data_IF_735833616345
#
_entry.id   IF_735833616345
#
_cell.length_a   1.000
_cell.length_b   1.000
_cell.length_c   1.000
_cell.angle_alpha   90.00
_cell.angle_beta   90.00
_cell.angle_gamma   90.00
#
_symmetry.space_group_name_H-M   'P 1'
#
loop_
_entity.id
_entity.type
_entity.pdbx_description
1 polymer ?
#
# COMPACT_ATOMS: atom_id res chain seq x y z
N UNK A 1 33.52 -13.85 -6.78
CA UNK A 1 32.88 -13.07 -5.54
C UNK A 1 33.17 -11.85 -4.91
N UNK A 2 31.81 -11.20 -5.04
CA UNK A 2 31.82 -9.94 -4.51
C UNK A 2 30.67 -9.16 -5.26
N UNK A 3 29.66 -9.27 -4.24
CA UNK A 3 28.23 -8.41 -4.64
C UNK A 3 27.90 -7.84 -3.64
N UNK A 4 28.40 -6.18 -3.87
CA UNK A 4 28.21 -5.23 -3.03
C UNK A 4 27.09 -4.81 -2.81
N UNK A 5 26.45 -5.04 -1.68
CA UNK A 5 25.23 -4.66 -1.02
C UNK A 5 24.81 -3.39 -0.77
N UNK A 6 24.47 -2.29 -1.35
CA UNK A 6 24.09 -0.88 -1.28
C UNK A 6 22.87 -0.59 -1.00
N UNK A 7 22.33 -1.12 0.47
CA UNK A 7 21.22 -0.82 1.36
C UNK A 7 21.71 0.44 2.01
N UNK A 8 21.57 1.85 1.06
CA UNK A 8 21.81 2.99 2.16
C UNK A 8 20.73 3.66 2.60
N UNK A 9 20.99 3.13 4.63
CA UNK A 9 20.29 4.02 5.33
C UNK A 9 19.20 5.66 4.70
N UNK A 10 18.43 5.67 5.10
CA UNK A 10 17.21 6.86 4.54
C UNK A 10 16.61 7.51 5.91
N UNK A 11 17.14 8.00 6.27
CA UNK A 11 15.76 8.60 7.44
C UNK A 11 15.88 10.32 7.31
N UNK A 12 14.69 10.92 8.08
CA UNK A 12 13.71 11.37 7.30
C UNK A 12 13.68 12.88 6.70
N UNK A 13 12.59 13.35 5.81
CA UNK A 13 12.49 14.69 6.52
C UNK A 13 12.83 16.16 5.83
N UNK A 14 13.16 16.02 4.49
CA UNK A 14 13.44 17.06 3.56
C UNK A 14 12.39 17.49 2.51
N UNK A 15 11.74 18.32 1.94
CA UNK A 15 10.95 18.97 1.28
C UNK A 15 11.79 19.21 -0.15
N UNK A 16 11.23 17.99 -1.68
CA UNK A 16 11.95 18.68 -2.44
C UNK A 16 13.23 17.62 -2.76
N UNK A 17 12.92 16.17 -2.26
CA UNK A 17 13.85 15.10 -3.26
C UNK A 17 12.88 14.83 -4.22
N UNK A 18 12.66 14.68 -5.47
CA UNK A 18 11.74 14.44 -6.18
C UNK A 18 12.75 12.41 -6.59
N UNK A 19 11.63 11.90 -5.40
CA UNK A 19 12.45 10.08 -5.31
C UNK A 19 11.37 9.72 -6.35
N UNK A 20 12.30 9.06 -7.63
CA UNK A 20 11.97 8.26 -8.65
C UNK A 20 11.29 7.20 -8.54
N UNK A 21 9.44 7.62 -8.61
CA UNK A 21 8.59 7.40 -8.41
C UNK A 21 8.25 5.65 -9.29
N UNK A 22 8.56 4.53 -8.57
CA UNK A 22 9.22 3.13 -8.59
C UNK A 22 7.86 3.04 -9.59
N UNK A 23 7.99 2.45 -10.34
CA UNK A 23 7.12 1.54 -11.15
C UNK A 23 5.97 0.66 -10.61
N UNK A 24 4.47 0.19 -10.57
CA UNK A 24 3.92 -0.79 -9.98
C UNK A 24 4.73 -2.03 -10.14
N UNK A 25 5.31 -2.48 -11.43
CA UNK A 25 5.97 -3.71 -11.77
C UNK A 25 7.15 -3.78 -10.66
N UNK A 26 7.84 -2.66 -10.14
CA UNK A 26 8.96 -2.97 -9.49
C UNK A 26 8.44 -2.91 -7.99
N UNK A 27 7.32 -2.73 -7.54
CA UNK A 27 6.94 -2.34 -6.09
C UNK A 27 6.35 -3.89 -5.97
N UNK A 28 5.54 -4.58 -6.85
CA UNK A 28 5.30 -5.77 -7.25
C UNK A 28 6.45 -6.79 -6.92
N UNK A 29 7.67 -6.42 -8.05
CA UNK A 29 8.61 -7.28 -8.06
C UNK A 29 9.83 -7.44 -6.90
N UNK A 30 9.29 -6.74 -5.88
CA UNK A 30 10.37 -6.71 -4.79
C UNK A 30 9.92 -7.94 -3.93
N UNK A 31 10.86 -9.67 -4.26
CA UNK A 31 9.96 -10.65 -4.24
C UNK A 31 10.37 -11.04 -2.56
N UNK A 32 11.42 -10.24 -1.66
CA UNK A 32 12.22 -9.96 -0.44
C UNK A 32 11.32 -9.68 0.34
N UNK A 33 10.05 -9.01 0.10
CA UNK A 33 9.30 -8.18 0.66
C UNK A 33 7.95 -9.06 0.99
N UNK A 34 7.43 -9.82 -0.17
CA UNK A 34 6.30 -10.27 0.17
C UNK A 34 6.26 -11.62 -0.14
N UNK A 35 5.32 -12.28 1.48
CA UNK A 35 5.94 -13.77 1.14
C UNK A 35 5.53 -14.82 -0.01
N UNK A 36 6.45 -15.17 -0.34
CA UNK A 36 5.98 -16.66 -1.85
C UNK A 36 5.00 -17.13 -0.92
N UNK A 37 4.09 -17.13 -0.36
CA UNK A 37 2.96 -17.86 0.52
C UNK A 37 2.04 -16.91 0.80
N UNK A 38 1.60 -16.22 -0.71
CA UNK A 38 0.19 -15.52 -0.80
C UNK A 38 -0.46 -17.05 -1.18
N UNK A 39 0.09 -17.62 -2.31
CA UNK A 39 -0.66 -19.10 -2.92
C UNK A 39 -1.50 -19.70 -0.95
N UNK A 40 -0.56 -19.75 -0.24
CA UNK A 40 -1.24 -21.07 1.09
C UNK A 40 -2.13 -19.72 2.02
N UNK A 41 -2.50 -18.82 1.79
CA UNK A 41 -3.30 -17.94 2.80
C UNK A 41 -5.10 -18.49 2.81
N UNK A 42 -5.22 -18.68 3.41
CA UNK A 42 -7.02 -18.72 3.95
C UNK A 42 -7.49 -17.43 4.51
N UNK A 43 -7.14 -15.97 3.50
CA UNK A 43 -7.83 -15.03 4.14
C UNK A 43 -8.42 -14.69 3.27
N UNK A 44 -9.28 -13.52 3.16
CA UNK A 44 -10.11 -13.12 2.32
C UNK A 44 -9.50 -11.81 1.80
N UNK A 45 -7.98 -11.37 1.94
CA UNK A 45 -7.38 -11.28 1.35
C UNK A 45 -7.01 -11.36 0.08
N UNK A 46 -7.21 -10.77 -1.22
CA UNK A 46 -6.98 -10.95 -2.97
C UNK A 46 -6.08 -10.36 -3.04
N UNK A 47 -4.85 -10.58 -3.38
CA UNK A 47 -3.89 -9.55 -4.79
C UNK A 47 -4.63 -9.28 -5.52
N UNK A 48 -4.57 -7.85 -5.82
CA UNK A 48 -4.52 -7.39 -7.26
C UNK A 48 -4.59 -8.52 -8.42
N UNK A 49 -3.43 -9.36 -8.01
CA UNK A 49 -2.95 -9.70 -9.21
C UNK A 49 -2.35 -9.59 -10.35
N UNK A 50 -2.72 -10.06 -11.72
CA UNK A 50 -1.85 -10.02 -12.98
C UNK A 50 -3.73 -8.62 -13.40
N UNK A 51 -4.56 -8.25 -12.60
CA UNK A 51 -5.43 -7.65 -12.50
C UNK A 51 -4.92 -6.34 -12.16
N UNK A 52 -3.83 -5.48 -13.42
CA UNK A 52 -3.64 -4.37 -13.41
C UNK A 52 -4.61 -2.98 -13.47
N UNK A 53 -5.78 -3.31 -14.04
CA UNK A 53 -7.18 -2.78 -14.06
C UNK A 53 -7.73 -2.49 -12.44
N UNK A 54 -7.99 -3.45 -12.03
CA UNK A 54 -8.63 -3.80 -11.02
C UNK A 54 -7.61 -2.81 -9.91
N UNK A 55 -6.37 -3.08 -9.85
CA UNK A 55 -5.34 -2.37 -9.23
C UNK A 55 -5.35 -0.51 -8.85
N UNK A 56 -5.24 -0.23 -10.65
CA UNK A 56 -5.59 0.93 -11.31
C UNK A 56 -6.83 2.14 -10.73
N UNK A 57 -7.75 1.14 -10.73
CA UNK A 57 -9.48 1.97 -10.38
C UNK A 57 -9.41 1.94 -8.46
N UNK A 58 -8.39 0.88 -7.98
CA UNK A 58 -8.19 1.21 -6.70
C UNK A 58 -7.35 2.45 -5.98
N UNK A 59 -6.64 2.62 -6.71
CA UNK A 59 -5.56 4.13 -6.79
C UNK A 59 -6.47 5.12 -7.22
N UNK A 60 -7.21 5.20 -8.06
CA UNK A 60 -8.02 5.95 -8.74
C UNK A 60 -8.88 6.23 -7.83
N UNK A 61 -9.42 5.43 -7.11
CA UNK A 61 -10.97 5.43 -6.13
C UNK A 61 -10.32 6.14 -4.56
N UNK A 62 -8.69 5.52 -4.07
CA UNK A 62 -8.34 6.38 -3.34
C UNK A 62 -8.36 7.96 -3.38
N UNK A 63 -7.33 8.17 -4.19
CA UNK A 63 -7.27 9.71 -4.91
C UNK A 63 -8.66 10.70 -4.56
N UNK A 64 -9.70 9.65 -5.47
CA UNK A 64 -11.15 10.56 -5.17
C UNK A 64 -11.50 10.95 -3.84
N UNK A 65 -11.31 9.85 -2.64
CA UNK A 65 -11.72 9.99 -1.80
C UNK A 65 -11.00 10.92 -0.84
N UNK A 66 -9.62 10.69 -1.24
CA UNK A 66 -8.43 11.50 -0.05
C UNK A 66 -8.87 12.95 -0.46
N UNK A 67 -9.02 13.87 0.73
CA UNK A 67 -9.13 15.26 0.90
C UNK A 67 -8.52 15.81 1.41
N UNK A 68 -7.76 17.15 1.18
CA UNK A 68 -6.66 17.88 2.29
C UNK A 68 -6.94 18.21 3.76
N UNK A 69 -6.47 17.61 4.49
CA UNK A 69 -6.54 16.84 5.80
C UNK A 69 -6.57 15.81 6.32
N UNK A 70 -6.74 14.76 4.86
CA UNK A 70 -6.46 13.71 5.45
C UNK A 70 -4.82 13.24 5.26
N UNK A 71 -4.39 12.19 6.15
CA UNK A 71 -3.24 11.81 6.85
C UNK A 71 -2.45 11.36 5.25
N UNK A 72 -2.69 10.69 4.40
CA UNK A 72 -3.28 9.85 3.25
C UNK A 72 -2.51 10.72 1.94
N UNK A 73 -3.47 12.16 2.01
CA UNK A 73 -3.58 13.21 0.74
C UNK A 73 -2.53 13.67 -0.12
N UNK A 74 -1.14 13.60 0.52
CA UNK A 74 -0.30 13.76 -0.38
C UNK A 74 0.96 12.57 -0.69
N UNK A 75 0.18 11.42 -0.45
CA UNK A 75 0.74 10.18 -0.42
C UNK A 75 0.46 9.23 -1.36
N UNK A 76 1.58 9.11 -2.70
CA UNK A 76 1.28 8.21 -3.85
C UNK A 76 1.60 6.56 -3.58
N UNK A 77 0.46 6.40 -3.09
CA UNK A 77 0.16 4.72 -2.48
C UNK A 77 -0.58 4.10 -4.00
N UNK A 78 0.05 2.80 -3.80
CA UNK A 78 -0.46 1.51 -4.56
C UNK A 78 -0.96 0.56 -3.94
N UNK A 79 -2.24 -0.21 -4.49
CA UNK A 79 -3.10 -0.82 -3.87
C UNK A 79 -2.23 -2.11 -4.33
N UNK A 80 -2.42 -2.92 -3.13
CA UNK A 80 -1.42 -4.66 -3.47
C UNK A 80 -2.45 -5.88 -3.03
N UNK A 81 -3.31 -5.43 -1.90
CA UNK A 81 -4.33 -6.41 -1.60
C UNK A 81 -5.82 -5.75 -1.82
N UNK A 82 -6.88 -6.09 -2.11
CA UNK A 82 -8.33 -6.09 -1.51
C UNK A 82 -8.89 -6.83 -0.60
N UNK A 83 -9.32 -7.00 0.23
CA UNK A 83 -10.39 -8.06 1.19
C UNK A 83 -11.64 -8.01 0.36
N UNK A 84 -11.94 -9.18 0.45
CA UNK A 84 -13.13 -9.85 -0.50
C UNK A 84 -14.01 -9.88 0.15
N UNK A 85 -14.43 -9.79 1.66
CA UNK A 85 -15.36 -9.70 2.67
C UNK A 85 -16.03 -8.30 3.08
N UNK A 86 -15.20 -7.44 2.34
CA UNK A 86 -15.29 -5.63 2.58
C UNK A 86 -14.92 -5.02 1.80
N UNK A 87 -14.77 -3.56 1.80
CA UNK A 87 -14.00 -2.42 1.07
C UNK A 87 -13.13 -1.93 1.59
N UNK A 88 -12.13 -2.63 2.58
CA UNK A 88 -10.66 -2.57 2.76
C UNK A 88 -9.93 -3.04 1.83
N UNK A 89 -8.71 -2.18 1.65
CA UNK A 89 -7.85 -2.63 0.28
C UNK A 89 -6.66 -1.86 1.18
N UNK A 90 -5.49 -2.71 0.99
CA UNK A 90 -4.22 -2.73 1.30
C UNK A 90 -3.43 -1.76 0.59
N UNK A 91 -2.86 -0.78 0.73
CA UNK A 91 -2.38 0.24 0.17
C UNK A 91 -0.68 0.34 0.02
N UNK A 92 0.14 0.33 -0.11
CA UNK A 92 1.82 0.12 -0.22
C UNK A 92 2.28 1.55 -0.50
N UNK A 93 2.95 2.16 0.48
CA UNK A 93 3.76 3.68 -0.03
C UNK A 93 5.30 3.12 -0.49
N UNK A 94 5.30 3.49 -2.05
CA UNK A 94 6.94 2.91 -2.71
C UNK A 94 7.57 3.87 -2.37
N UNK A 95 7.88 4.75 -1.35
CA UNK A 95 8.94 6.02 -0.79
C UNK A 95 8.85 5.58 0.58
N UNK A 96 8.39 4.47 1.29
CA UNK A 96 8.11 4.11 2.53
C UNK A 96 8.49 2.48 2.92
N UNK A 97 8.65 1.98 3.94
CA UNK A 97 8.33 0.61 4.31
C UNK A 97 6.62 0.68 5.06
N UNK A 98 5.74 1.14 5.05
CA UNK A 98 5.09 1.64 5.57
C UNK A 98 3.59 1.11 4.24
N UNK A 99 2.46 0.14 5.80
CA UNK A 99 1.07 -0.07 4.29
C UNK A 99 0.26 0.38 5.45
N UNK A 100 -0.60 0.44 4.47
CA UNK A 100 -1.99 1.45 4.92
C UNK A 100 -3.12 0.11 4.63
N UNK A 101 -4.09 0.04 5.53
CA UNK A 101 -5.01 -0.34 5.50
C UNK A 101 -6.23 0.37 4.94
N UNK A 102 -6.99 1.05 4.05
CA UNK A 102 -7.99 1.99 4.06
C UNK A 102 -9.36 1.33 3.60
N UNK A 103 -10.58 1.57 4.27
CA UNK A 103 -11.95 1.12 4.12
C UNK A 103 -12.29 2.25 3.43
N UNK A 104 -12.03 2.13 1.93
CA UNK A 104 -13.25 2.78 0.97
C UNK A 104 -14.19 3.33 0.61
N UNK A 105 -15.21 4.59 0.96
CA UNK A 105 -16.42 4.61 0.91
C UNK A 105 -17.66 4.41 -0.41
N UNK A 106 -16.49 4.46 -1.47
CA UNK A 106 -16.90 4.39 -2.72
C UNK A 106 -17.53 5.54 -3.03
N UNK A 107 -17.34 6.30 -2.13
CA UNK A 107 -18.70 8.13 -1.88
C UNK A 107 -18.27 9.09 -3.25
N UNK A 108 -16.85 8.81 -3.91
CA UNK A 108 -16.01 9.96 -4.61
C UNK A 108 -16.33 11.43 -3.87
N UNK A 109 -16.39 11.19 -2.62
CA UNK A 109 -16.03 12.57 -2.02
C UNK A 109 -16.20 12.33 -0.16
N UNK A 110 -14.33 11.98 0.07
CA UNK A 110 -14.50 11.32 1.69
C UNK A 110 -14.51 13.13 2.22
N UNK A 111 -14.55 13.23 3.40
CA UNK A 111 -14.14 14.20 4.65
C UNK A 111 -13.32 13.97 5.35
N UNK A 112 -12.30 14.21 5.76
CA UNK A 112 -11.80 13.91 6.78
C UNK A 112 -12.00 13.93 8.11
N UNK A 113 -11.70 12.89 8.88
CA UNK A 113 -10.78 12.10 9.08
C UNK A 113 -11.01 10.70 7.52
N UNK A 114 -12.38 10.70 7.15
CA UNK A 114 -12.63 9.47 6.14
C UNK A 114 -11.70 9.59 4.66
N UNK A 115 -11.21 8.62 4.05
CA UNK A 115 -11.60 7.63 4.22
C UNK A 115 -10.94 6.69 5.78
N UNK A 116 -11.25 5.58 6.34
CA UNK A 116 -10.83 5.10 7.76
C UNK A 116 -9.32 4.34 7.47
N UNK A 117 -8.40 4.98 7.94
CA UNK A 117 -7.23 4.03 7.58
C UNK A 117 -6.34 4.32 9.16
N UNK A 118 -5.68 2.26 8.69
CA UNK A 118 -4.96 1.63 9.28
C UNK A 118 -3.99 1.92 9.37
N UNK A 119 -2.57 2.86 9.96
CA UNK A 119 -0.74 2.57 9.40
C UNK A 119 -0.69 1.12 9.65
N UNK A 120 0.09 1.01 9.11
CA UNK A 120 1.27 -0.28 9.66
C UNK A 120 2.74 0.10 9.46
N UNK A 121 3.41 0.04 10.27
CA UNK A 121 4.97 0.31 9.98
C UNK A 121 5.95 -0.56 8.72
N UNK A 122 5.90 -1.87 8.42
CA UNK A 122 6.16 -2.74 7.43
C UNK A 122 4.94 -3.45 6.98
N UNK A 123 4.82 -4.42 6.22
CA UNK A 123 4.37 -5.46 5.78
C UNK A 123 3.59 -6.47 7.13
N UNK A 124 5.35 -6.94 6.82
CA UNK A 124 5.74 -8.05 7.94
C UNK A 124 4.42 -7.39 9.51
N UNK A 125 4.15 -6.41 10.14
CA UNK A 125 4.10 -5.18 11.36
C UNK A 125 2.42 -5.99 10.61
N UNK A 126 1.63 -5.32 9.19
CA UNK A 126 0.28 -5.79 8.92
C UNK A 126 0.08 -7.41 8.79
N UNK A 127 1.12 -7.87 8.44
CA UNK A 127 0.94 -9.40 8.57
C UNK A 127 0.48 -10.11 10.25
N UNK A 128 1.61 -9.31 10.84
CA UNK A 128 1.28 -9.87 12.73
C UNK A 128 -0.11 -9.01 13.65
N UNK A 129 -0.12 -8.25 12.51
CA UNK A 129 -1.47 -7.88 13.68
C UNK A 129 -2.73 -7.97 12.68
N UNK A 130 -3.14 -7.88 11.77
CA UNK A 130 -4.34 -7.93 10.65
C UNK A 130 -4.86 -8.74 10.64
N UNK A 131 -3.77 -10.23 10.96
CA UNK A 131 -4.24 -11.50 10.38
C UNK A 131 -4.89 -12.68 11.73
N UNK A 132 -4.92 -11.63 12.44
CA UNK A 132 -4.38 -12.60 13.89
C UNK A 132 -6.22 -12.48 14.63
N UNK A 133 -6.87 -11.34 14.30
CA UNK A 133 -8.34 -10.79 14.47
C UNK A 133 -8.99 -11.40 13.37
#
# INVERSE_FOLDING_TARGET
MRRVSLWRAFRPRDKAATIPRQSRAAVLQAPEAWPADWAGFESDWVAPGDAEKLASALDDELRRELKRGHELFDRDLLAIAKRDANDDVLFADPASPEVFVVHLTWSGHGTPPWPKTTAYATFGHFLQRALVD
#
